data_IF_250834608510
#
_entry.id   IF_250834608510
#
_cell.length_a   1.000
_cell.length_b   1.000
_cell.length_c   1.000
_cell.angle_alpha   90.00
_cell.angle_beta   90.00
_cell.angle_gamma   90.00
#
_symmetry.space_group_name_H-M   'P 1'
#
loop_
_entity.id
_entity.type
_entity.pdbx_description
1 polymer ?
#
# COMPACT_ATOMS: atom_id res chain seq x y z
N UNK A 1 -4.47 23.55 -5.52
CA UNK A 1 -4.50 22.12 -5.63
C UNK A 1 -3.14 20.88 -5.73
N UNK A 2 -3.29 19.84 -5.22
CA UNK A 2 -2.26 19.16 -5.77
C UNK A 2 -2.10 18.89 -6.66
N UNK A 3 -0.99 18.74 -7.35
CA UNK A 3 -0.84 18.32 -8.79
C UNK A 3 -1.30 16.77 -9.15
N UNK A 4 -2.41 16.45 -10.17
CA UNK A 4 -2.63 15.27 -10.79
C UNK A 4 -1.38 14.50 -11.08
N UNK A 5 -1.20 13.19 -11.02
CA UNK A 5 -0.60 12.27 -11.94
C UNK A 5 -1.39 10.92 -12.13
N UNK A 6 -0.72 10.45 -13.54
CA UNK A 6 -1.26 9.84 -14.10
C UNK A 6 -0.27 8.11 -14.14
N UNK A 7 -0.35 6.90 -13.41
CA UNK A 7 0.73 6.18 -13.09
C UNK A 7 0.16 4.83 -13.99
N UNK A 8 1.05 4.22 -14.16
CA UNK A 8 1.43 2.63 -14.75
C UNK A 8 2.34 1.85 -14.55
N UNK A 9 2.04 0.22 -13.73
CA UNK A 9 3.09 -0.41 -13.27
C UNK A 9 3.67 -0.85 -14.71
N UNK A 10 5.28 -0.94 -14.29
CA UNK A 10 6.09 -1.62 -15.74
C UNK A 10 6.40 -3.07 -15.74
N UNK A 11 5.68 -3.45 -16.42
CA UNK A 11 5.04 -5.28 -16.54
C UNK A 11 6.98 -5.32 -16.55
N UNK A 12 7.22 -6.73 -16.95
CA UNK A 12 8.29 -7.48 -16.99
C UNK A 12 9.88 -7.31 -15.79
N UNK A 13 9.36 -6.65 -14.54
CA UNK A 13 10.72 -6.62 -13.72
C UNK A 13 9.74 -7.69 -12.94
N UNK A 14 8.79 -7.50 -12.31
CA UNK A 14 8.25 -8.70 -11.07
C UNK A 14 6.85 -9.79 -12.24
N UNK A 15 7.46 -11.12 -11.12
CA UNK A 15 6.31 -11.86 -11.97
C UNK A 15 4.73 -11.43 -11.62
N UNK A 16 4.00 -11.27 -12.25
CA UNK A 16 2.49 -11.20 -12.76
C UNK A 16 2.00 -11.82 -11.88
N UNK A 17 1.19 -11.26 -10.53
CA UNK A 17 0.79 -12.28 -9.53
C UNK A 17 -0.44 -12.75 -9.90
N UNK A 18 -1.18 -12.24 -11.04
CA UNK A 18 -2.83 -12.50 -11.34
C UNK A 18 -2.28 -14.05 -12.41
N UNK A 19 -1.26 -14.26 -12.74
CA UNK A 19 -0.75 -15.55 -13.71
C UNK A 19 -0.50 -16.31 -12.84
N UNK A 20 -0.06 -16.32 -11.65
CA UNK A 20 -0.07 -17.35 -10.55
C UNK A 20 -0.94 -17.22 -9.36
N UNK A 21 -2.36 -16.62 -9.21
CA UNK A 21 -2.87 -16.35 -8.26
C UNK A 21 -3.84 -18.09 -8.11
N UNK A 22 -3.69 -18.55 -9.33
CA UNK A 22 -4.74 -19.78 -9.34
C UNK A 22 -3.88 -20.88 -8.39
N UNK A 23 -2.89 -21.09 -7.85
CA UNK A 23 -2.45 -22.26 -7.58
C UNK A 23 -2.50 -21.75 -6.55
N UNK A 24 -2.80 -20.55 -5.83
CA UNK A 24 -3.23 -20.04 -4.41
C UNK A 24 -4.33 -20.71 -3.65
N UNK A 25 -4.31 -21.31 -2.00
CA UNK A 25 -5.62 -21.24 -1.65
C UNK A 25 -6.28 -19.76 -1.80
N UNK A 26 -7.45 -19.70 -2.26
CA UNK A 26 -8.89 -18.88 -2.53
C UNK A 26 -8.10 -18.12 -2.65
N UNK A 27 -7.17 -17.99 -4.30
CA UNK A 27 -6.53 -17.00 -4.77
C UNK A 27 -5.58 -15.76 -3.99
N UNK A 28 -5.15 -16.30 -2.90
CA UNK A 28 -4.20 -15.48 -2.53
C UNK A 28 -2.99 -15.46 -2.23
N UNK A 29 -2.22 -14.64 -3.58
CA UNK A 29 -1.16 -15.34 -3.04
C UNK A 29 -0.29 -14.70 -1.96
N UNK A 30 0.81 -15.16 -1.51
CA UNK A 30 1.51 -14.86 -0.69
C UNK A 30 3.13 -14.19 -1.17
N UNK A 31 3.75 -14.10 -0.17
CA UNK A 31 5.27 -13.53 -0.38
C UNK A 31 5.63 -14.44 -1.30
N UNK A 32 6.38 -13.79 -2.58
CA UNK A 32 7.39 -14.71 -3.55
C UNK A 32 8.81 -14.39 -3.18
N UNK A 33 9.45 -15.50 -3.59
CA UNK A 33 11.01 -15.52 -3.16
C UNK A 33 11.49 -13.89 -4.31
N UNK A 34 12.66 -13.22 -3.62
CA UNK A 34 12.70 -12.03 -4.13
C UNK A 34 11.89 -10.63 -4.69
N UNK A 35 10.25 -11.06 -3.41
CA UNK A 35 9.37 -10.41 -3.93
C UNK A 35 8.60 -10.43 -5.40
N UNK A 36 9.13 -11.57 -5.87
CA UNK A 36 8.69 -12.00 -7.14
C UNK A 36 9.76 -11.27 -8.42
N UNK A 37 11.01 -10.45 -8.12
CA UNK A 37 11.88 -9.99 -9.20
C UNK A 37 12.42 -11.22 -10.13
N UNK A 38 12.17 -10.64 -11.36
CA UNK A 38 12.35 -11.75 -12.58
C UNK A 38 14.51 -11.84 -12.16
N UNK A 39 14.28 -12.41 -12.32
CA UNK A 39 16.08 -12.68 -12.00
C UNK A 39 16.52 -13.04 -13.67
N UNK A 40 17.93 -12.79 -13.57
CA UNK A 40 19.11 -12.02 -14.83
C UNK A 40 18.38 -11.47 -16.32
N UNK A 41 17.40 -10.63 -15.72
CA UNK A 41 16.60 -9.42 -16.33
C UNK A 41 18.28 -8.41 -17.23
N UNK A 42 17.95 -8.42 -18.37
CA UNK A 42 19.01 -7.52 -18.95
C UNK A 42 18.47 -5.89 -18.97
N UNK A 43 19.10 -4.79 -18.59
CA UNK A 43 18.95 -3.36 -18.15
C UNK A 43 20.12 -2.93 -19.01
N UNK A 44 19.37 -1.47 -19.58
CA UNK A 44 20.08 -0.54 -20.36
C UNK A 44 21.32 -0.01 -19.64
N UNK A 45 21.14 0.16 -17.98
CA UNK A 45 22.29 0.55 -17.17
C UNK A 45 23.04 -0.55 -16.59
N UNK A 46 23.09 -1.93 -17.00
CA UNK A 46 24.10 -2.64 -16.67
C UNK A 46 25.34 -2.13 -17.26
N UNK A 47 26.20 -2.74 -15.93
CA UNK A 47 27.65 -2.49 -15.84
C UNK A 47 28.49 -3.50 -15.39
N UNK A 48 29.06 -4.00 -16.50
CA UNK A 48 29.65 -5.32 -16.53
C UNK A 48 31.18 -5.38 -15.66
N UNK A 49 31.67 -4.49 -14.83
CA UNK A 49 32.28 -3.95 -13.99
C UNK A 49 31.75 -3.51 -13.06
N UNK A 50 30.91 -3.32 -12.65
CA UNK A 50 30.26 -2.94 -11.12
C UNK A 50 30.61 -4.16 -10.02
N UNK A 51 31.10 -3.79 -9.12
CA UNK A 51 31.42 -4.68 -7.55
C UNK A 51 30.49 -5.64 -7.08
N UNK A 52 28.96 -4.65 -7.68
CA UNK A 52 28.00 -5.78 -7.27
C UNK A 52 26.94 -6.02 -8.23
N UNK A 53 26.76 -7.51 -8.43
CA UNK A 53 26.01 -7.64 -9.59
C UNK A 53 24.63 -8.60 -9.51
N UNK A 54 24.26 -8.47 -8.11
CA UNK A 54 23.06 -8.93 -7.54
C UNK A 54 21.74 -8.42 -8.25
N UNK A 55 20.74 -9.18 -8.80
CA UNK A 55 19.97 -9.03 -9.77
C UNK A 55 18.79 -7.25 -9.23
N UNK A 56 19.00 -7.53 -7.67
CA UNK A 56 18.14 -6.33 -7.28
C UNK A 56 19.06 -4.80 -6.70
N UNK A 57 20.24 -5.03 -6.96
CA UNK A 57 21.26 -3.82 -7.21
C UNK A 57 21.52 -3.21 -8.38
N UNK A 58 21.27 -4.09 -9.02
CA UNK A 58 20.97 -3.93 -10.69
C UNK A 58 19.62 -3.08 -10.82
N UNK A 59 18.40 -3.67 -10.75
CA UNK A 59 17.24 -2.84 -10.68
C UNK A 59 17.08 -1.87 -9.88
N UNK A 60 18.06 -1.36 -8.69
CA UNK A 60 18.22 -0.12 -8.66
C UNK A 60 18.55 0.58 -9.39
N UNK A 61 20.01 0.37 -9.64
CA UNK A 61 20.78 1.07 -10.27
C UNK A 61 19.60 1.28 -11.90
N UNK A 62 19.35 0.34 -12.32
CA UNK A 62 17.92 0.70 -13.57
C UNK A 62 17.25 2.01 -13.29
N UNK A 63 16.43 1.61 -12.37
CA UNK A 63 15.26 2.28 -11.66
C UNK A 63 16.06 4.16 -11.19
N UNK A 64 17.12 4.23 -11.13
CA UNK A 64 18.08 5.50 -10.77
C UNK A 64 18.28 6.29 -12.09
N UNK A 65 18.71 5.15 -12.96
CA UNK A 65 18.59 5.72 -14.94
C UNK A 65 17.57 6.04 -15.53
N UNK A 66 16.33 5.27 -15.30
CA UNK A 66 14.81 5.77 -15.47
C UNK A 66 14.52 6.74 -15.19
N UNK A 67 14.85 7.22 -13.84
CA UNK A 67 14.52 8.51 -13.42
C UNK A 67 15.80 9.55 -13.88
N UNK A 68 16.84 9.77 -13.94
CA UNK A 68 17.72 10.65 -14.66
C UNK A 68 17.55 10.95 -15.95
N UNK A 69 17.42 9.77 -17.16
CA UNK A 69 16.95 9.74 -18.54
C UNK A 69 15.46 10.08 -18.74
N UNK A 70 14.36 10.87 -17.71
CA UNK A 70 13.46 10.99 -17.86
C UNK A 70 12.48 12.28 -17.77
N UNK A 71 11.61 13.24 -17.98
CA UNK A 71 11.43 14.23 -18.21
C UNK A 71 11.12 14.60 -16.49
N UNK A 72 11.13 16.02 -16.31
CA UNK A 72 10.56 16.33 -14.57
C UNK A 72 9.53 15.86 -13.96
N UNK A 73 8.73 15.51 -15.24
CA UNK A 73 7.38 15.37 -14.48
C UNK A 73 7.03 14.12 -14.94
N UNK A 74 7.93 13.08 -14.84
CA UNK A 74 7.75 11.83 -14.65
C UNK A 74 9.00 11.56 -13.65
N UNK A 75 8.88 10.16 -12.86
CA UNK A 75 9.20 10.03 -11.76
C UNK A 75 8.64 8.04 -11.60
N UNK A 76 10.06 7.30 -11.28
CA UNK A 76 9.75 5.84 -11.71
C UNK A 76 10.10 5.78 -9.80
N UNK A 77 8.73 4.46 -9.36
CA UNK A 77 9.31 4.18 -7.65
C UNK A 77 9.16 3.20 -7.77
N UNK A 78 9.69 2.11 -7.09
CA UNK A 78 9.38 0.67 -6.82
C UNK A 78 8.56 1.02 -5.41
N UNK A 79 7.24 0.37 -5.74
CA UNK A 79 6.08 0.68 -4.40
C UNK A 79 6.12 -1.03 -3.79
N UNK A 80 6.61 -1.01 -2.99
CA UNK A 80 6.45 -2.35 -1.83
C UNK A 80 4.96 -1.89 -1.10
N UNK A 81 4.19 -3.04 -1.43
CA UNK A 81 3.22 -3.18 -0.77
C UNK A 81 3.18 -4.49 0.36
N UNK A 82 2.38 -4.06 1.56
CA UNK A 82 3.02 -4.95 2.65
C UNK A 82 1.30 -5.33 3.30
N UNK A 83 0.43 -6.10 3.32
CA UNK A 83 -1.08 -6.75 4.13
C UNK A 83 -0.39 -6.88 5.31
N UNK A 84 -1.10 -6.43 6.55
CA UNK A 84 -1.34 -6.48 7.41
C UNK A 84 -1.18 -8.05 7.80
N UNK A 85 -0.53 -8.36 9.05
CA UNK A 85 -0.56 -10.37 9.51
C UNK A 85 -2.41 -10.12 9.98
N UNK A 86 -2.48 -11.75 10.18
CA UNK A 86 -4.19 -11.91 10.61
C UNK A 86 -4.66 -10.99 11.80
N UNK A 87 -5.72 -10.16 11.29
CA UNK A 87 -5.87 -9.61 12.51
C UNK A 87 -7.01 -10.24 13.45
N UNK A 88 -7.94 -9.92 14.25
CA UNK A 88 -8.82 -10.30 14.76
C UNK A 88 -10.32 -10.08 14.30
N UNK A 89 -10.47 -9.43 13.27
CA UNK A 89 -11.40 -9.66 12.40
C UNK A 89 -11.55 -10.35 11.44
N UNK A 90 -10.08 -10.89 10.90
CA UNK A 90 -9.93 -11.91 9.93
C UNK A 90 -10.77 -13.05 10.50
N UNK A 91 -10.37 -13.56 12.31
CA UNK A 91 -10.21 -15.02 12.68
C UNK A 91 -11.48 -14.68 13.20
N UNK A 92 -11.98 -13.55 13.09
CA UNK A 92 -13.91 -13.51 13.50
C UNK A 92 -14.55 -13.93 12.29
N UNK A 93 -14.04 -13.30 11.18
CA UNK A 93 -15.26 -13.36 9.64
C UNK A 93 -14.53 -14.59 8.96
N UNK A 94 -13.49 -15.47 9.55
CA UNK A 94 -13.30 -17.18 9.13
C UNK A 94 -14.19 -17.86 9.76
N UNK A 95 -14.60 -17.80 11.45
CA UNK A 95 -14.95 -18.42 12.80
C UNK A 95 -16.88 -18.59 12.32
N UNK A 96 -17.44 -16.88 11.94
CA UNK A 96 -18.86 -16.96 11.88
C UNK A 96 -19.18 -17.06 10.35
N UNK A 97 -18.28 -17.30 9.16
CA UNK A 97 -18.73 -17.28 7.81
C UNK A 97 -19.29 -15.78 7.35
N UNK A 98 -19.13 -15.65 5.57
CA UNK A 98 -19.23 -14.54 5.35
C UNK A 98 -20.58 -14.08 5.15
N UNK A 99 -21.38 -14.67 5.41
CA UNK A 99 -23.15 -14.36 5.62
C UNK A 99 -23.45 -13.81 6.90
N UNK A 100 -22.87 -14.18 8.05
CA UNK A 100 -23.18 -13.87 9.15
C UNK A 100 -22.50 -12.28 9.50
N UNK A 101 -20.65 -12.54 8.77
CA UNK A 101 -19.52 -11.56 8.96
C UNK A 101 -21.17 -10.40 8.22
N UNK A 102 -21.44 -10.52 7.00
CA UNK A 102 -21.75 -9.43 5.95
C UNK A 102 -23.24 -9.07 6.73
N UNK A 103 -23.78 -9.38 7.57
CA UNK A 103 -25.51 -9.32 8.13
C UNK A 103 -25.54 -8.56 9.07
N UNK A 104 -24.74 -9.36 9.98
CA UNK A 104 -24.49 -8.86 11.73
C UNK A 104 -23.04 -8.79 12.25
N UNK A 105 -22.15 -9.72 12.40
CA UNK A 105 -21.03 -9.63 13.49
C UNK A 105 -20.53 -8.46 12.94
N UNK A 106 -20.48 -7.81 12.25
CA UNK A 106 -19.27 -7.04 11.20
C UNK A 106 -19.77 -5.68 11.83
N UNK A 107 -20.78 -5.84 12.45
CA UNK A 107 -21.58 -3.89 12.71
C UNK A 107 -21.54 -4.08 13.99
N UNK A 108 -20.82 -4.71 14.99
CA UNK A 108 -20.48 -4.94 16.58
C UNK A 108 -19.42 -4.37 16.79
N UNK A 109 -18.53 -4.08 17.85
CA UNK A 109 -17.72 -3.79 17.60
C UNK A 109 -16.76 -5.17 18.54
N UNK A 110 -17.33 -6.22 18.59
CA UNK A 110 -16.75 -7.16 19.21
C UNK A 110 -17.91 -8.27 20.54
N UNK A 111 -17.30 -9.52 21.05
CA UNK A 111 -18.60 -9.93 21.28
C UNK A 111 -18.02 -10.01 23.43
N UNK A 112 -17.61 -9.05 23.90
CA UNK A 112 -17.12 -8.65 24.91
C UNK A 112 -15.65 -9.57 25.06
N UNK A 113 -15.44 -10.47 24.29
CA UNK A 113 -13.86 -11.35 25.09
C UNK A 113 -12.68 -10.83 23.98
N UNK A 114 -13.09 -10.72 22.51
CA UNK A 114 -12.69 -10.37 21.32
C UNK A 114 -12.87 -9.04 21.04
N UNK A 115 -11.95 -7.78 20.03
CA UNK A 115 -12.54 -6.55 19.07
C UNK A 115 -12.26 -7.27 17.85
N UNK A 116 -13.00 -6.51 16.91
CA UNK A 116 -12.51 -6.31 15.70
C UNK A 116 -13.16 -4.90 15.43
N UNK A 117 -13.76 -4.16 15.95
CA UNK A 117 -13.45 -2.22 16.16
C UNK A 117 -11.71 -2.42 16.26
N UNK A 118 -11.20 -1.68 14.45
CA UNK A 118 -10.04 -1.24 14.29
C UNK A 118 -9.11 -2.15 14.96
N UNK A 119 -9.72 -3.34 14.35
CA UNK A 119 -8.85 -4.82 15.71
C UNK A 119 -7.18 -4.71 15.14
N UNK A 120 -6.65 -5.05 16.09
CA UNK A 120 -4.96 -5.73 16.15
C UNK A 120 -4.73 -7.19 15.75
N UNK A 121 -3.83 -7.53 15.54
CA UNK A 121 -3.67 -8.47 15.51
C UNK A 121 -3.19 -9.69 15.99
N UNK A 122 -3.69 -10.77 15.31
CA UNK A 122 -3.86 -12.07 16.70
C UNK A 122 -2.13 -12.50 16.38
N UNK A 123 -1.87 -13.64 17.55
CA UNK A 123 -0.49 -13.91 17.63
C UNK A 123 -0.16 -14.81 17.07
N UNK A 124 -0.58 -15.26 15.82
CA UNK A 124 -0.32 -15.58 14.40
C UNK A 124 -0.49 -14.64 13.30
N UNK A 125 -0.68 -13.55 13.54
CA UNK A 125 -0.45 -11.91 12.29
C UNK A 125 0.67 -11.51 12.94
N UNK A 126 1.01 -11.87 14.59
CA UNK A 126 2.19 -11.07 14.84
C UNK A 126 3.31 -11.78 14.78
N UNK A 127 3.25 -13.32 14.53
CA UNK A 127 4.21 -14.39 13.72
C UNK A 127 4.49 -14.07 12.36
N UNK A 128 3.27 -13.57 11.53
CA UNK A 128 3.53 -13.66 10.55
C UNK A 128 4.18 -12.51 10.01
N UNK A 129 4.24 -11.42 10.51
CA UNK A 129 5.05 -10.09 10.68
C UNK A 129 6.53 -10.47 11.28
N UNK A 130 6.60 -10.95 12.31
CA UNK A 130 8.18 -11.70 12.60
C UNK A 130 8.37 -12.24 11.64
N UNK A 131 8.09 -13.22 10.79
CA UNK A 131 8.40 -13.92 9.26
C UNK A 131 8.51 -13.33 8.34
N UNK A 132 8.01 -12.32 8.09
CA UNK A 132 8.27 -10.91 7.16
C UNK A 132 9.71 -10.17 7.50
N UNK A 133 9.40 -9.47 9.00
CA UNK A 133 10.64 -8.94 9.23
C UNK A 133 11.93 -9.81 9.08
N UNK A 134 11.98 -11.30 9.04
CA UNK A 134 12.96 -11.97 8.60
C UNK A 134 13.50 -11.57 7.30
N UNK A 135 12.54 -11.82 6.45
CA UNK A 135 12.14 -12.15 5.11
C UNK A 135 13.27 -10.88 4.57
N UNK A 136 12.27 -9.49 5.04
CA UNK A 136 12.82 -8.73 4.72
C UNK A 136 14.08 -8.27 5.38
N UNK A 137 14.78 -8.35 5.66
CA UNK A 137 16.56 -8.45 6.91
C UNK A 137 16.62 -8.74 5.85
N UNK A 138 16.70 -10.62 5.12
CA UNK A 138 17.35 -10.78 4.54
C UNK A 138 17.48 -10.76 3.09
N UNK A 139 16.21 -10.15 2.52
CA UNK A 139 15.92 -9.35 1.40
C UNK A 139 16.65 -8.11 0.77
N UNK A 140 17.12 -7.67 1.86
CA UNK A 140 17.84 -6.10 2.14
C UNK A 140 19.50 -6.70 1.89
N UNK A 141 19.86 -7.59 3.32
CA UNK A 141 21.33 -8.05 3.42
C UNK A 141 21.95 -8.80 2.39
N UNK A 142 21.21 -9.95 2.06
CA UNK A 142 21.25 -10.59 1.10
C UNK A 142 21.84 -10.34 -0.13
N UNK A 143 20.09 -10.37 -0.71
CA UNK A 143 19.86 -10.35 -2.16
C UNK A 143 20.01 -8.40 -2.33
N UNK A 144 20.56 -7.53 -1.76
CA UNK A 144 20.60 -6.53 -2.13
C UNK A 144 19.47 -5.54 -2.06
N UNK A 145 18.53 -5.67 -1.47
CA UNK A 145 17.14 -5.10 -2.21
C UNK A 145 17.60 -3.88 -1.58
N UNK A 146 17.42 -2.93 -2.25
CA UNK A 146 17.74 -1.02 -1.31
C UNK A 146 16.05 -1.35 -0.21
N UNK A 147 16.50 -0.62 0.57
CA UNK A 147 15.99 -0.63 2.00
C UNK A 147 14.91 0.92 1.57
N UNK A 148 13.46 0.61 1.85
CA UNK A 148 12.91 2.13 1.39
C UNK A 148 13.06 3.38 2.15
N UNK A 149 12.73 4.08 1.37
CA UNK A 149 13.92 5.53 1.48
C UNK A 149 12.72 5.92 2.40
N UNK A 150 11.18 5.72 2.81
CA UNK A 150 9.90 6.08 3.26
C UNK A 150 8.82 4.87 3.32
N UNK A 151 8.75 4.92 4.58
CA UNK A 151 7.77 4.39 4.96
C UNK A 151 6.11 4.58 5.05
N UNK A 152 5.20 4.33 4.68
CA UNK A 152 4.08 4.69 5.06
C UNK A 152 2.94 3.47 5.42
N UNK A 153 2.11 3.84 6.28
CA UNK A 153 1.36 2.88 6.91
C UNK A 153 -0.43 3.30 7.09
N UNK A 154 -1.19 2.74 7.28
CA UNK A 154 -2.47 2.48 7.43
C UNK A 154 -2.60 3.41 8.99
N UNK A 155 -3.54 4.20 9.26
CA UNK A 155 -3.96 4.47 10.44
C UNK A 155 -4.54 3.19 10.95
N UNK A 156 -4.94 2.17 10.39
CA UNK A 156 -5.72 0.96 11.16
C UNK A 156 -4.88 0.00 11.77
N UNK A 157 -5.08 -0.61 13.26
CA UNK A 157 -4.39 -0.71 14.81
C UNK A 157 -3.36 -2.01 13.90
N UNK A 158 -4.00 -3.11 13.51
CA UNK A 158 -3.18 -3.98 12.56
C UNK A 158 -2.22 -3.16 11.52
N UNK A 159 -2.85 -2.59 10.73
CA UNK A 159 -1.57 -1.81 9.93
C UNK A 159 -0.03 -1.33 11.09
N UNK A 160 -0.52 -0.10 11.31
CA UNK A 160 0.11 0.09 12.86
C UNK A 160 1.52 -0.84 13.24
N UNK A 161 0.79 -2.00 13.97
CA UNK A 161 1.49 -2.93 14.56
C UNK A 161 1.87 -3.85 13.48
N UNK A 162 1.72 -4.09 12.02
CA UNK A 162 1.93 -5.04 11.12
C UNK A 162 3.48 -4.11 10.97
N UNK A 163 3.56 -2.80 10.67
CA UNK A 163 4.23 -2.09 10.36
C UNK A 163 6.07 -2.02 11.54
N UNK A 164 5.30 -2.22 12.36
CA UNK A 164 6.64 -1.70 13.82
C UNK A 164 6.98 -2.94 13.77
N UNK A 165 6.31 -4.50 13.98
CA UNK A 165 6.86 -5.48 13.95
C UNK A 165 8.09 -5.90 12.36
N UNK A 166 7.39 -5.44 11.77
CA UNK A 166 8.27 -5.49 10.08
C UNK A 166 9.33 -4.65 10.50
N UNK A 167 9.02 -3.27 10.51
CA UNK A 167 10.12 -2.59 9.70
C UNK A 167 11.29 -1.76 10.81
N UNK A 168 10.88 -1.90 12.49
CA UNK A 168 11.20 -0.81 12.84
C UNK A 168 12.85 -1.41 13.05
N UNK A 169 13.46 -2.08 13.49
CA UNK A 169 14.08 -2.44 13.29
C UNK A 169 15.35 -2.71 12.16
N UNK A 170 14.69 -2.19 10.77
CA UNK A 170 15.23 -2.06 9.48
C UNK A 170 15.41 -0.23 9.88
N UNK A 171 14.18 0.20 9.86
CA UNK A 171 14.42 1.88 10.15
C UNK A 171 15.13 2.50 11.27
N UNK A 172 15.82 1.37 12.26
CA UNK A 172 16.92 2.23 13.13
C UNK A 172 18.00 2.01 12.88
N UNK A 173 18.41 1.65 11.83
CA UNK A 173 19.70 1.47 11.16
C UNK A 173 19.89 2.62 10.68
N UNK A 174 19.11 3.60 9.89
CA UNK A 174 19.28 4.59 9.59
C UNK A 174 20.02 5.69 10.47
N UNK A 175 20.62 6.72 10.14
CA UNK A 175 21.01 7.87 10.96
C UNK A 175 19.95 9.47 10.76
N UNK A 176 19.40 10.29 10.99
CA UNK A 176 18.30 9.47 12.10
C UNK A 176 17.38 8.35 11.56
N UNK A 177 17.33 7.78 12.56
CA UNK A 177 16.22 6.85 12.45
C UNK A 177 15.41 7.18 11.86
N UNK A 178 14.39 6.43 10.64
CA UNK A 178 13.41 6.54 9.66
C UNK A 178 12.32 6.09 10.70
N UNK A 179 11.64 7.14 10.19
CA UNK A 179 9.38 7.25 10.91
C UNK A 179 8.61 6.74 9.95
N UNK A 180 8.01 6.14 10.27
CA UNK A 180 6.73 5.62 9.28
C UNK A 180 6.03 6.58 9.53
N UNK A 181 5.43 7.46 8.52
CA UNK A 181 4.17 8.31 8.33
C UNK A 181 2.81 7.99 8.06
N UNK A 182 1.90 8.19 9.03
CA UNK A 182 0.32 7.52 9.14
C UNK A 182 -0.06 7.96 7.96
N UNK A 183 -0.60 7.40 6.81
CA UNK A 183 -1.62 7.93 5.45
C UNK A 183 -3.50 7.14 5.72
N UNK A 184 -4.20 8.67 6.05
CA UNK A 184 -5.13 8.22 6.09
C UNK A 184 -5.84 7.18 4.49
N UNK A 185 -5.52 7.76 3.77
CA UNK A 185 -6.15 7.01 2.35
C UNK A 185 -5.34 6.05 1.90
N UNK A 186 -4.36 5.04 3.13
CA UNK A 186 -4.19 4.20 3.01
C UNK A 186 -4.80 3.01 3.72
N UNK A 187 -6.27 3.17 4.16
CA UNK A 187 -7.34 2.62 4.82
C UNK A 187 -7.44 1.63 3.89
N UNK A 188 -8.27 0.45 4.44
CA UNK A 188 -8.71 -0.37 3.50
C UNK A 188 -10.76 -0.27 2.90
N UNK A 189 -10.84 -0.70 2.28
CA UNK A 189 -12.45 -0.52 1.62
C UNK A 189 -13.35 -0.75 2.72
N UNK A 190 -14.48 0.92 2.71
CA UNK A 190 -15.18 1.42 3.76
C UNK A 190 -15.98 0.56 3.35
N UNK A 191 -16.30 -0.82 3.93
CA UNK A 191 -18.15 -1.13 3.56
C UNK A 191 -18.88 -1.03 4.78
N UNK A 192 -18.50 -0.06 5.67
CA UNK A 192 -19.33 0.43 6.69
C UNK A 192 -19.00 -0.98 8.00
N UNK A 193 -18.36 -1.94 8.11
CA UNK A 193 -17.69 -2.69 8.93
C UNK A 193 -17.05 -2.36 10.39
N UNK A 194 -17.29 -2.30 11.30
CA UNK A 194 -16.38 -1.49 12.64
C UNK A 194 -14.78 -2.04 12.62
N UNK A 195 -14.33 -3.13 11.76
CA UNK A 195 -12.91 -3.37 11.39
C UNK A 195 -12.27 -2.08 10.32
N UNK A 196 -13.15 -1.43 9.43
CA UNK A 196 -12.78 -0.68 8.47
C UNK A 196 -12.37 0.95 9.14
N UNK A 197 -12.83 1.03 10.69
CA UNK A 197 -13.03 2.51 11.27
C UNK A 197 -11.61 2.38 12.19
N UNK A 198 -11.36 3.31 12.30
CA UNK A 198 -9.94 3.71 13.12
C UNK A 198 -10.73 4.27 14.66
N UNK A 199 -9.43 3.96 15.46
CA UNK A 199 -9.43 5.05 16.84
C UNK A 199 -9.05 6.13 16.59
N UNK A 200 -9.07 7.29 17.59
CA UNK A 200 -8.74 8.87 17.10
C UNK A 200 -7.18 8.96 17.00
N UNK A 201 -6.94 9.62 16.29
CA UNK A 201 -5.55 10.56 16.37
C UNK A 201 -4.93 10.64 17.59
N UNK A 202 -5.00 10.96 18.20
CA UNK A 202 -4.43 11.03 19.88
C UNK A 202 -4.18 9.51 20.22
N UNK A 203 -4.87 8.48 20.06
CA UNK A 203 -4.52 7.49 20.11
C UNK A 203 -3.46 6.98 19.38
N UNK A 204 -3.51 6.92 18.09
CA UNK A 204 -2.21 6.62 17.62
C UNK A 204 -1.01 7.25 17.86
N UNK A 205 -1.09 8.72 18.26
CA UNK A 205 0.01 9.49 18.76
C UNK A 205 0.68 8.90 19.87
N UNK A 206 -0.69 8.57 20.88
CA UNK A 206 0.02 7.83 22.28
C UNK A 206 0.83 6.32 22.30
N UNK A 207 0.27 5.46 21.28
CA UNK A 207 0.05 4.26 21.29
C UNK A 207 1.85 4.10 20.38
N UNK A 208 2.01 4.96 19.21
CA UNK A 208 2.80 4.77 18.01
C UNK A 208 3.61 6.46 17.82
N UNK A 209 4.29 6.69 19.46
CA UNK A 209 4.96 7.62 19.39
C UNK A 209 6.27 8.03 18.12
N UNK A 210 6.62 7.49 17.59
CA UNK A 210 7.59 7.31 16.77
C UNK A 210 7.24 7.95 15.46
N UNK A 211 6.13 7.08 15.30
CA UNK A 211 5.15 7.63 13.84
C UNK A 211 4.50 8.84 13.57
N UNK A 212 5.26 9.47 12.39
CA UNK A 212 4.40 10.86 11.74
C UNK A 212 3.20 10.76 11.37
N UNK A 213 2.39 11.51 11.62
CA UNK A 213 0.52 11.21 11.09
C UNK A 213 0.55 12.23 10.28
N UNK A 214 0.39 11.92 9.15
CA UNK A 214 0.10 13.22 8.10
C UNK A 214 -0.63 14.54 8.69
N UNK A 215 -0.64 15.90 7.66
CA UNK A 215 -0.83 17.28 8.10
C UNK A 215 -2.18 17.45 7.83
N UNK A 216 -3.58 17.60 8.38
CA UNK A 216 -4.61 17.54 8.34
C UNK A 216 -5.12 16.25 8.70
N UNK A 217 -4.84 15.47 9.57
CA UNK A 217 -4.93 14.04 9.74
C UNK A 217 -6.52 14.83 11.04
N UNK A 218 -7.29 14.22 10.80
CA UNK A 218 -8.77 14.46 11.55
C UNK A 218 -8.66 13.74 13.00
N UNK A 219 -9.38 14.44 13.80
CA UNK A 219 -9.13 13.78 15.08
C UNK A 219 -10.11 12.62 15.33
N UNK A 220 -11.27 12.48 15.05
CA UNK A 220 -12.16 11.68 15.09
C UNK A 220 -12.14 11.09 13.56
N UNK A 221 -12.56 9.97 13.30
CA UNK A 221 -12.62 8.72 12.00
C UNK A 221 -14.54 9.45 11.56
N UNK A 222 -13.77 10.43 10.04
CA UNK A 222 -14.87 10.88 9.09
C UNK A 222 -15.31 9.83 8.48
N UNK A 223 -15.05 8.86 8.44
CA UNK A 223 -15.59 7.74 7.58
C UNK A 223 -16.88 6.86 7.88
N UNK A 224 -17.17 7.35 9.41
CA UNK A 224 -18.44 6.97 10.05
C UNK A 224 -19.54 7.78 9.62
N UNK A 225 -18.78 8.55 8.73
CA UNK A 225 -19.87 9.52 8.37
C UNK A 225 -20.90 9.11 7.20
N UNK A 226 -20.51 8.16 6.44
CA UNK A 226 -20.48 7.12 5.22
C UNK A 226 -21.67 6.90 5.43
N UNK A 227 -22.90 7.13 4.63
CA UNK A 227 -24.28 6.18 4.31
C UNK A 227 -23.92 5.15 3.67
N UNK A 228 -23.40 5.00 2.49
CA UNK A 228 -23.09 3.83 1.62
C UNK A 228 -22.11 3.63 1.74
N UNK A 229 -21.98 1.98 1.42
CA UNK A 229 -20.57 1.00 1.42
C UNK A 229 -19.56 1.81 0.50
N UNK A 230 -18.49 2.34 0.29
CA UNK A 230 -17.61 2.45 -0.77
C UNK A 230 -17.92 1.15 -2.02
N UNK A 231 -17.53 1.48 -2.96
CA UNK A 231 -17.62 0.66 -4.30
C UNK A 231 -15.73 0.73 -4.42
N UNK A 232 -15.77 -0.51 -5.18
CA UNK A 232 -14.69 -1.29 -5.85
C UNK A 232 -13.84 0.32 -6.82
N UNK A 233 -14.90 1.11 -7.75
CA UNK A 233 -14.01 2.28 -8.65
C UNK A 233 -13.58 3.21 -7.32
N UNK A 234 -14.48 3.74 -6.27
CA UNK A 234 -14.17 4.58 -5.34
C UNK A 234 -12.88 4.11 -4.53
N UNK A 235 -12.96 3.25 -4.42
CA UNK A 235 -11.38 2.73 -3.48
C UNK A 235 -10.24 2.62 -4.38
N UNK A 236 -10.73 2.48 -5.59
CA UNK A 236 -9.15 2.34 -6.47
C UNK A 236 -9.27 4.16 -6.72
N UNK A 237 -10.28 5.17 -6.74
CA UNK A 237 -9.81 6.38 -6.81
C UNK A 237 -9.60 6.89 -5.34
N UNK A 238 -9.57 6.25 -4.13
CA UNK A 238 -8.97 6.66 -3.38
C UNK A 238 -7.69 6.61 -3.22
N UNK A 239 -6.65 5.36 -3.63
CA UNK A 239 -5.78 4.63 -3.85
C UNK A 239 -5.27 5.20 -4.59
N UNK A 240 -5.79 6.12 -6.00
CA UNK A 240 -4.78 6.90 -6.71
C UNK A 240 -4.68 8.30 -6.11
N UNK A 241 -5.78 8.90 -5.48
CA UNK A 241 -5.51 10.01 -4.26
C UNK A 241 -4.36 9.60 -3.81
N UNK A 242 -4.18 8.33 -2.83
CA UNK A 242 -3.13 8.23 -1.79
C UNK A 242 -1.57 8.27 -2.26
N UNK A 243 -1.89 7.78 -3.66
CA UNK A 243 -0.69 7.74 -4.91
C UNK A 243 -0.25 9.22 -4.81
N UNK A 244 -0.81 9.93 -5.83
CA UNK A 244 -1.10 11.44 -5.94
C UNK A 244 -0.44 12.06 -4.46
N UNK A 245 -0.83 11.82 -3.70
CA UNK A 245 -0.33 12.68 -2.65
C UNK A 245 1.39 12.44 -2.01
N UNK A 246 1.22 10.91 -2.31
CA UNK A 246 3.49 10.12 -2.03
C UNK A 246 3.99 10.60 -2.70
N UNK A 247 3.55 10.86 -4.54
CA UNK A 247 4.06 11.15 -5.18
C UNK A 247 4.69 12.74 -5.54
N UNK A 248 3.52 13.35 -5.02
CA UNK A 248 3.72 15.15 -4.73
C UNK A 248 4.50 15.01 -3.08
N UNK A 249 4.45 15.06 -2.64
CA UNK A 249 5.62 15.23 -1.06
C UNK A 249 7.00 14.60 -1.36
N UNK A 250 7.32 13.51 -2.38
CA UNK A 250 8.45 12.87 -2.67
C UNK A 250 9.33 13.62 -3.40
N UNK A 251 10.75 13.64 -3.46
CA UNK A 251 11.31 13.95 -4.31
C UNK A 251 11.49 12.82 -5.22
N UNK A 252 11.85 13.31 -6.59
CA UNK A 252 12.11 12.40 -7.74
C UNK A 252 13.30 11.03 -7.51
N UNK A 253 14.34 11.38 -6.51
CA UNK A 253 15.51 10.69 -5.90
C UNK A 253 14.81 9.57 -4.37
N UNK A 254 13.67 9.86 -4.12
CA UNK A 254 12.99 9.03 -3.44
C UNK A 254 12.42 7.80 -4.03
N UNK A 255 12.88 6.86 -4.45
CA UNK A 255 12.72 5.60 -5.33
C UNK A 255 12.10 4.39 -4.99
N UNK A 256 12.37 4.27 -3.99
CA UNK A 256 11.81 3.27 -3.24
C UNK A 256 11.18 3.13 -1.49
N UNK A 257 9.56 3.23 -2.15
CA UNK A 257 8.66 3.27 -0.98
C UNK A 257 7.87 1.92 -0.40
N UNK A 258 7.55 1.80 0.63
CA UNK A 258 6.98 0.84 1.39
C UNK A 258 5.80 1.46 2.14
N UNK A 259 4.62 0.66 1.82
CA UNK A 259 3.11 0.60 2.16
C UNK A 259 2.52 -0.51 2.51
N UNK A 260 2.36 -0.07 3.94
CA UNK A 260 1.88 -1.51 4.98
C UNK A 260 0.48 -1.12 5.12
N UNK A 261 -0.35 -2.01 4.27
CA UNK A 261 -2.12 -1.62 3.69
C UNK A 261 -2.68 -3.11 4.08
N UNK A 262 -4.02 -3.53 3.60
CA UNK A 262 -4.66 -4.12 3.32
C UNK A 262 -4.97 -5.14 1.90
N UNK A 263 -6.20 -6.04 2.24
CA UNK A 263 -6.46 -6.97 0.92
C UNK A 263 -6.89 -6.24 -0.22
N UNK A 264 -7.86 -5.60 0.51
CA UNK A 264 -8.36 -4.72 -1.28
C UNK A 264 -7.77 -3.38 -1.22
N UNK A 265 -7.15 -3.07 -0.67
CA UNK A 265 -6.53 -1.47 -0.90
C UNK A 265 -4.98 -1.89 -1.67
N UNK A 266 -5.09 -3.00 -1.37
CA UNK A 266 -3.57 -3.68 -2.78
C UNK A 266 -4.43 -3.87 -4.06
N UNK A 267 -5.28 -4.27 -4.35
CA UNK A 267 -6.38 -4.72 -5.13
C UNK A 267 -6.67 -3.17 -5.57
N UNK A 268 -6.66 -2.40 -4.96
CA UNK A 268 -7.23 -0.79 -5.63
C UNK A 268 -6.42 -0.16 -5.94
N UNK A 269 -4.89 -0.09 -5.37
CA UNK A 269 -3.75 0.41 -6.04
C UNK A 269 -3.07 -0.20 -6.94
N UNK A 270 -3.40 -2.26 -7.15
CA UNK A 270 -3.03 -2.57 -8.82
C UNK A 270 -3.80 -2.09 -9.67
N UNK A 271 -4.89 -2.08 -9.39
CA UNK A 271 -5.87 -1.37 -10.56
C UNK A 271 -5.90 0.22 -10.92
N UNK A 272 -5.22 1.11 -10.09
CA UNK A 272 -4.91 2.69 -10.46
C UNK A 272 -4.10 2.90 -11.13
N UNK A 273 -2.61 1.53 -10.96
CA UNK A 273 -1.83 1.90 -11.75
C UNK A 273 -1.85 0.92 -12.85
N UNK A 274 -3.10 0.28 -13.33
CA UNK A 274 -3.27 -0.76 -14.68
C UNK A 274 -2.28 -2.25 -13.80
N UNK A 275 -2.27 -2.45 -13.34
CA UNK A 275 -1.33 -3.71 -12.87
C UNK A 275 -2.14 -4.62 -12.87
N UNK A 276 -1.92 -6.16 -13.48
CA UNK A 276 -2.99 -7.02 -12.88
C UNK A 276 -3.31 -7.13 -11.52
N UNK A 277 -4.60 -7.70 -11.33
CA UNK A 277 -5.67 -7.22 -9.91
C UNK A 277 -5.50 -8.57 -9.37
N UNK A 278 -4.95 -9.00 -7.84
CA UNK A 278 -4.97 -10.47 -7.19
C UNK A 278 -5.16 -10.02 -5.78
N UNK A 279 -5.60 -10.72 -5.17
CA UNK A 279 -5.77 -11.09 -3.35
C UNK A 279 -4.84 -11.31 -3.09
N UNK A 280 -4.26 -10.81 -2.07
CA UNK A 280 -3.16 -11.42 -0.88
C UNK A 280 -3.33 -11.88 -0.02
N UNK A 281 -3.01 -12.72 0.38
CA UNK A 281 -2.67 -13.51 1.71
C UNK A 281 -2.30 -12.45 3.34
N UNK A 282 -3.18 -12.86 4.34
CA UNK A 282 -2.53 -11.72 5.79
C UNK A 282 -0.70 -11.94 5.84
N UNK A 283 -0.29 -11.00 6.22
CA UNK A 283 1.70 -10.92 6.32
C UNK A 283 2.44 -11.22 5.03
N UNK A 284 1.65 -10.88 3.81
CA UNK A 284 2.31 -10.92 2.51
C UNK A 284 2.84 -9.48 2.25
N UNK A 285 4.00 -9.60 1.56
CA UNK A 285 4.68 -8.36 0.75
C UNK A 285 4.88 -8.93 -0.59
N UNK A 286 4.63 -7.71 -1.27
CA UNK A 286 4.87 -7.61 -3.05
C UNK A 286 5.48 -5.90 -3.40
N UNK A 287 5.95 -6.31 -4.46
CA UNK A 287 6.72 -5.28 -5.27
C UNK A 287 6.30 -4.58 -6.88
N UNK A 288 5.43 -3.76 -6.63
CA UNK A 288 5.82 -3.13 -8.25
C UNK A 288 6.13 -1.81 -8.63
N UNK A 289 7.13 -1.55 -9.78
CA UNK A 289 8.06 -0.56 -10.72
C UNK A 289 6.48 -0.05 -11.37
N UNK A 290 6.07 1.53 -10.40
CA UNK A 290 5.44 2.57 -10.79
C UNK A 290 6.20 3.87 -11.30
N UNK A 291 5.31 3.78 -12.89
CA UNK A 291 5.82 5.06 -13.34
C UNK A 291 4.38 6.20 -13.11
N UNK A 292 4.91 7.02 -12.11
CA UNK A 292 3.78 8.36 -12.45
C UNK A 292 4.59 9.63 -13.33
N UNK A 293 3.55 9.91 -13.79
CA UNK A 293 3.37 11.19 -14.89
C UNK A 293 2.28 12.47 -14.61
N UNK A 294 2.99 13.52 -13.80
CA UNK A 294 2.58 14.44 -13.23
C UNK A 294 1.64 15.50 -14.75
N UNK A 295 0.48 15.74 -14.73
CA UNK A 295 -0.08 16.34 -15.45
C UNK A 295 0.26 17.82 -15.64
N UNK A 296 1.16 18.12 -16.08
CA UNK A 296 1.78 19.55 -16.90
C UNK A 296 0.43 20.89 -16.98
N UNK A 297 0.46 21.65 -15.72
CA UNK A 297 -0.48 22.97 -15.72
C UNK A 297 -0.14 23.45 -17.15
N UNK A 298 -1.04 23.62 -17.82
CA UNK A 298 -1.12 24.63 -18.99
C UNK A 298 -1.71 25.52 -18.28
N UNK A 299 -0.85 26.72 -17.88
CA UNK A 299 -1.62 27.87 -16.85
C UNK A 299 -2.51 28.20 -18.00
N UNK A 300 -3.65 28.24 -16.85
CA UNK A 300 -5.03 29.58 -16.95
C UNK A 300 -6.19 28.46 -16.49
N UNK A 301 -6.82 29.20 -15.10
CA UNK A 301 -7.97 29.28 -14.61
C UNK A 301 -8.79 28.00 -13.77
N UNK A 302 -9.47 27.93 -12.97
CA UNK A 302 -10.22 27.61 -12.07
C UNK A 302 -9.78 27.03 -10.79
N UNK A 303 -10.17 27.76 -9.82
CA UNK A 303 -9.57 27.43 -8.11
C UNK A 303 -11.09 26.56 -7.82
N UNK A 304 -11.22 25.38 -7.48
CA UNK A 304 -12.52 25.19 -6.72
C UNK A 304 -11.97 24.46 -5.49
N UNK A 305 -12.77 24.87 -4.40
CA UNK A 305 -12.45 24.75 -2.91
C UNK A 305 -12.63 23.49 -2.32
N UNK A 306 -11.70 23.53 -1.49
CA UNK A 306 -11.46 21.78 -0.64
C UNK A 306 -12.02 21.15 0.33
N UNK A 307 -13.64 21.56 0.14
CA UNK A 307 -14.63 21.36 1.23
C UNK A 307 -15.67 20.52 0.36
N UNK A 308 -15.40 19.37 -0.94
CA UNK A 308 -16.87 18.74 -1.20
C UNK A 308 -16.47 16.93 -1.30
N UNK A 309 -17.02 16.47 -0.05
CA UNK A 309 -17.15 15.06 0.35
C UNK A 309 -18.73 14.79 0.02
N UNK A 310 -19.11 15.10 -0.78
CA UNK A 310 -20.72 14.64 -1.26
C UNK A 310 -20.92 14.49 -2.45
N UNK A 311 -20.03 14.19 -3.39
CA UNK A 311 -20.78 13.45 -4.90
C UNK A 311 -19.44 13.28 -5.59
N UNK A 312 -19.69 11.81 -5.57
CA UNK A 312 -18.72 11.28 -6.89
C UNK A 312 -19.51 11.58 -8.07
N UNK A 313 -19.60 12.68 -9.06
CA UNK A 313 -19.87 12.77 -10.27
C UNK A 313 -19.20 11.26 -11.35
N UNK A 314 -20.31 10.24 -11.31
CA UNK A 314 -19.89 9.07 -12.27
C UNK A 314 -19.42 9.63 -13.68
N UNK A 315 -19.91 10.84 -14.14
CA UNK A 315 -19.60 11.15 -15.56
C UNK A 315 -18.21 11.00 -15.98
N UNK A 316 -16.95 11.21 -14.88
CA UNK A 316 -15.37 11.20 -15.45
C UNK A 316 -15.28 9.94 -15.84
N UNK A 317 -16.05 8.70 -16.08
CA UNK A 317 -15.24 7.88 -16.19
C UNK A 317 -15.69 7.06 -17.09
N UNK A 318 -16.39 7.84 -18.20
CA UNK A 318 -16.65 7.21 -19.47
C UNK A 318 -15.64 6.70 -20.18
N UNK A 319 -14.48 7.38 -19.83
CA UNK A 319 -13.43 6.95 -21.20
C UNK A 319 -12.63 5.82 -20.77
N UNK A 320 -13.16 5.20 -19.58
CA UNK A 320 -12.37 3.70 -19.33
C UNK A 320 -13.40 2.79 -19.75
N UNK A 321 -13.61 2.37 -20.88
CA UNK A 321 -13.75 1.37 -21.65
C UNK A 321 -13.55 -0.50 -21.44
N UNK A 322 -14.43 -0.69 -21.22
CA UNK A 322 -14.44 -2.89 -20.92
C UNK A 322 -13.52 -3.66 -20.42
N UNK A 323 -13.75 -3.56 -19.56
CA UNK A 323 -13.42 -4.84 -18.66
C UNK A 323 -14.94 -5.94 -18.13
N UNK A 324 -15.37 -6.86 -19.06
CA UNK A 324 -16.42 -7.58 -19.20
C UNK A 324 -15.95 -9.14 -18.67
N UNK A 325 -16.46 -9.73 -17.98
CA UNK A 325 -16.44 -10.81 -17.15
C UNK A 325 -15.22 -10.85 -16.46
#
# INVERSE_FOLDING_TARGET
MAAKWSFKAQPGVFVELTDIAHEYPGEKVTTQPNLGLILGQSYPSDDPDASDQRDWVRLARYVRWLNENSSNNVAYKIVYLTRHGLGVHNKMHAQVGSEAWNTRVSFENGDGKETWFDAFLTEVGEQQAQDLKNFWTDLIKVQGAPLPQTFYTSPLARCLQTTDLVFSSLMATQTPPLQPIVKELLRERITRHTCDYRRPRTWIAENYPTYQIEDGFEEEDQFTNRVEPETDEEHVVRKQRALEDIFNEMPKECQFISLTVHSYAIRAIQGAVGAGVCRTREGTSIALLVRGERDVDTDGAGGLDINDYTSADPEAVSSLRRFSM
#
